data_IF_331224698862
#
_entry.id   IF_331224698862
#
_cell.length_a   1.000
_cell.length_b   1.000
_cell.length_c   1.000
_cell.angle_alpha   90.00
_cell.angle_beta   90.00
_cell.angle_gamma   90.00
#
_symmetry.space_group_name_H-M   'P 1'
#
loop_
_entity.id
_entity.type
_entity.pdbx_description
1 polymer ?
#
# COMPACT_ATOMS: atom_id res chain seq x y z
N UNK A 1 7.70 9.33 22.61
CA UNK A 1 6.81 10.98 22.27
C UNK A 1 5.40 10.70 22.13
N UNK A 2 4.72 11.44 22.72
CA UNK A 2 3.10 11.14 22.34
C UNK A 2 2.74 12.20 21.06
N UNK A 3 2.18 11.68 20.29
CA UNK A 3 1.50 12.50 18.74
C UNK A 3 0.21 13.39 19.92
N UNK A 4 0.63 14.54 19.62
CA UNK A 4 -0.78 15.44 19.95
C UNK A 4 -1.74 15.70 18.82
N UNK A 5 -3.06 16.03 19.66
CA UNK A 5 -3.89 16.33 18.46
C UNK A 5 -3.78 17.48 18.28
N UNK A 6 -4.03 17.88 16.85
CA UNK A 6 -4.26 19.32 16.21
C UNK A 6 -4.97 20.11 17.10
N UNK A 7 -6.12 20.05 17.79
CA UNK A 7 -6.73 20.60 18.87
C UNK A 7 -5.53 20.76 19.96
N UNK A 8 -4.77 19.88 20.76
CA UNK A 8 -4.19 19.95 21.68
C UNK A 8 -3.18 21.05 21.09
N UNK A 9 -2.03 20.81 19.85
CA UNK A 9 -1.51 21.88 19.35
C UNK A 9 -1.69 22.78 19.31
N UNK A 10 -2.91 23.45 18.83
CA UNK A 10 -3.68 25.02 18.99
C UNK A 10 -3.31 25.42 19.71
N UNK A 11 -3.91 25.04 21.25
CA UNK A 11 -4.06 25.32 22.60
C UNK A 11 -2.47 25.86 23.22
N UNK A 12 -1.71 24.96 22.80
CA UNK A 12 -0.05 25.87 22.78
C UNK A 12 0.44 26.73 22.33
N UNK A 13 -0.19 27.46 21.41
CA UNK A 13 0.79 28.17 20.43
C UNK A 13 -0.94 29.73 20.61
N UNK A 14 -1.19 29.94 21.72
CA UNK A 14 -2.37 30.94 21.67
C UNK A 14 -2.05 31.99 21.77
N UNK A 15 -2.55 33.09 21.05
CA UNK A 15 -1.97 34.96 21.84
C UNK A 15 -1.86 35.21 22.71
N UNK A 16 -0.26 35.39 23.11
CA UNK A 16 0.28 35.96 24.05
C UNK A 16 0.99 34.62 25.40
N UNK A 17 0.77 33.32 24.87
CA UNK A 17 1.75 32.48 25.33
C UNK A 17 3.40 31.95 24.71
N UNK A 18 3.96 32.00 25.61
CA UNK A 18 5.31 32.26 25.23
C UNK A 18 5.59 30.22 25.00
N UNK A 19 5.44 29.42 24.17
CA UNK A 19 5.44 28.03 23.52
C UNK A 19 7.24 27.54 24.40
N UNK A 20 7.17 26.70 25.34
CA UNK A 20 8.50 26.26 25.42
C UNK A 20 9.44 25.57 24.27
N UNK A 21 10.53 25.08 24.64
CA UNK A 21 11.25 24.29 23.85
C UNK A 21 10.44 22.88 23.28
N UNK A 22 10.13 22.12 24.59
CA UNK A 22 9.58 20.87 24.29
C UNK A 22 7.75 21.17 23.62
N UNK A 23 7.19 22.44 23.63
CA UNK A 23 6.23 22.95 22.69
C UNK A 23 6.31 22.96 20.96
N UNK A 24 7.72 23.06 20.50
CA UNK A 24 8.40 23.43 19.35
C UNK A 24 8.52 21.84 18.83
N UNK A 25 9.15 20.57 20.20
CA UNK A 25 9.76 19.70 19.26
C UNK A 25 8.57 19.06 19.38
N UNK A 26 7.11 18.80 19.82
CA UNK A 26 6.28 18.46 19.78
C UNK A 26 5.58 18.84 18.66
N UNK A 27 5.41 20.04 18.17
CA UNK A 27 4.97 20.54 17.29
C UNK A 27 5.87 20.17 15.81
N UNK A 28 6.78 19.83 15.71
CA UNK A 28 7.89 19.34 14.69
C UNK A 28 7.20 18.09 14.49
N UNK A 29 7.40 17.01 15.45
CA UNK A 29 7.33 15.67 15.73
C UNK A 29 5.68 15.56 15.31
N UNK A 30 5.14 16.17 15.97
CA UNK A 30 3.48 16.07 15.09
C UNK A 30 3.59 16.40 13.46
N UNK A 31 4.26 17.51 12.88
CA UNK A 31 3.82 17.91 11.70
C UNK A 31 4.77 16.72 10.85
N UNK A 32 5.91 16.37 11.68
CA UNK A 32 6.63 15.35 10.65
C UNK A 32 6.12 14.19 10.20
N UNK A 33 5.44 13.88 11.21
CA UNK A 33 4.11 12.68 11.60
C UNK A 33 3.13 12.59 10.76
N UNK A 34 2.37 13.73 10.62
CA UNK A 34 1.17 14.65 9.43
C UNK A 34 2.50 14.01 8.26
N UNK A 35 3.15 14.80 7.98
CA UNK A 35 3.64 14.59 6.62
C UNK A 35 3.77 12.76 5.83
N UNK A 36 4.64 12.35 7.05
CA UNK A 36 4.60 10.59 6.74
C UNK A 36 3.41 10.09 6.67
N UNK A 37 2.26 10.48 7.22
CA UNK A 37 0.93 9.78 6.63
C UNK A 37 0.37 10.68 5.62
N UNK A 38 0.68 11.97 5.42
CA UNK A 38 0.21 12.39 4.09
C UNK A 38 0.82 11.52 2.86
N UNK A 39 2.30 11.55 3.58
CA UNK A 39 2.97 10.60 1.95
C UNK A 39 2.60 9.48 2.49
N UNK A 40 2.05 8.54 3.17
CA UNK A 40 1.42 7.58 3.53
C UNK A 40 0.00 7.48 2.89
N UNK A 41 -0.40 8.22 2.84
CA UNK A 41 -2.22 8.22 2.23
C UNK A 41 -1.78 8.63 0.72
N UNK A 42 -1.29 8.85 0.11
CA UNK A 42 -1.02 8.84 -1.47
C UNK A 42 -0.35 7.89 -1.57
N UNK A 43 0.83 6.30 -1.24
CA UNK A 43 1.34 5.85 -1.39
C UNK A 43 1.34 4.93 -0.50
N UNK A 44 0.61 3.92 -0.11
CA UNK A 44 0.81 2.60 0.53
C UNK A 44 1.48 1.43 0.00
N UNK A 45 3.22 2.31 0.06
CA UNK A 45 4.44 1.37 -0.58
C UNK A 45 4.67 0.05 0.30
N UNK A 46 5.07 -1.07 0.04
CA UNK A 46 4.97 -2.70 0.74
C UNK A 46 5.80 -3.64 -0.27
N UNK A 47 6.99 -4.10 0.27
CA UNK A 47 7.40 -4.85 0.10
C UNK A 47 7.23 -6.13 0.61
N UNK A 48 6.62 -7.31 -0.22
CA UNK A 48 7.19 -8.70 0.15
C UNK A 48 8.24 -8.86 -0.52
N UNK A 49 8.93 -10.03 0.20
CA UNK A 49 10.45 -10.62 -0.34
C UNK A 49 10.53 -12.05 -0.34
N UNK A 50 10.95 -13.15 -0.89
CA UNK A 50 10.74 -14.64 -0.80
C UNK A 50 9.41 -15.25 -1.08
N UNK A 51 8.97 -14.70 -1.71
CA UNK A 51 7.60 -15.50 -2.57
C UNK A 51 7.87 -16.80 -3.14
N UNK A 52 7.22 -17.60 -2.81
CA UNK A 52 7.57 -19.03 -3.05
C UNK A 52 6.23 -19.90 -3.43
N UNK A 53 4.97 -19.42 -2.82
CA UNK A 53 3.77 -19.85 -3.67
C UNK A 53 2.89 -18.82 -3.63
N UNK A 54 1.20 -19.46 -3.68
CA UNK A 54 0.45 -17.61 -4.00
C UNK A 54 0.13 -18.06 -2.27
N UNK A 55 0.88 -16.33 -2.14
CA UNK A 55 0.39 -15.26 -0.89
C UNK A 55 0.01 -13.97 -1.27
N UNK A 56 -1.17 -13.80 -0.58
CA UNK A 56 -1.27 -12.40 0.32
C UNK A 56 -0.89 -11.06 0.19
N UNK A 57 -0.73 -10.64 -0.82
CA UNK A 57 0.37 -9.29 -0.52
C UNK A 57 -0.35 -8.09 0.19
N UNK A 58 -2.02 -8.11 -0.01
CA UNK A 58 -2.86 -6.62 0.61
C UNK A 58 -3.68 -7.89 0.58
N UNK A 59 -4.89 -6.79 2.08
CA UNK A 59 -6.47 -7.15 1.97
C UNK A 59 -6.69 -5.27 2.19
N UNK A 60 -7.98 -5.45 2.31
CA UNK A 60 -8.82 -4.07 2.36
C UNK A 60 -10.12 -4.43 2.78
N UNK A 61 -10.69 -3.50 3.53
CA UNK A 61 -11.82 -3.38 3.73
C UNK A 61 -13.09 -3.02 2.44
N UNK A 62 -14.13 -3.59 2.39
CA UNK A 62 -14.58 -3.22 1.10
C UNK A 62 -16.10 -2.23 2.03
N UNK A 63 -16.37 -2.09 3.39
CA UNK A 63 -17.45 -1.37 3.69
C UNK A 63 -16.19 -0.20 3.93
N UNK A 64 -14.82 0.06 3.63
CA UNK A 64 -14.16 1.32 3.86
C UNK A 64 -14.31 1.79 2.40
N UNK A 65 -13.54 1.09 1.47
CA UNK A 65 -12.98 1.43 0.51
C UNK A 65 -13.77 0.83 -0.46
N UNK A 66 -14.37 1.07 -1.61
CA UNK A 66 -15.16 1.21 -2.64
C UNK A 66 -14.25 0.89 -4.05
N UNK A 67 -13.56 1.40 -4.29
CA UNK A 67 -12.48 1.64 -5.67
C UNK A 67 -11.27 1.78 -4.85
N UNK A 68 -9.98 0.42 -5.28
CA UNK A 68 -8.82 0.80 -5.18
C UNK A 68 -7.98 0.24 -6.17
N UNK A 69 -6.88 1.53 -5.92
CA UNK A 69 -5.78 0.86 -7.58
C UNK A 69 -4.37 0.74 -7.06
N UNK A 70 -4.12 -0.41 -7.83
CA UNK A 70 -2.72 -0.67 -7.46
C UNK A 70 -1.84 -0.38 -8.65
N UNK A 71 -0.76 -0.01 -8.07
CA UNK A 71 0.47 -0.38 -9.24
C UNK A 71 1.36 -1.50 -8.18
N UNK A 72 1.65 -2.63 -8.69
CA UNK A 72 2.27 -3.67 -8.86
C UNK A 72 3.38 -3.59 -9.58
N UNK A 73 4.67 -4.00 -8.94
CA UNK A 73 6.34 -4.81 -9.94
C UNK A 73 6.56 -5.83 -8.84
N UNK A 74 6.94 -7.17 -9.46
CA UNK A 74 7.20 -7.95 -9.25
C UNK A 74 8.73 -8.75 -10.11
N UNK A 75 9.56 -9.13 -9.02
CA UNK A 75 11.03 -8.95 -9.85
C UNK A 75 11.96 -10.36 -8.91
N UNK A 76 12.14 -11.10 -9.65
CA UNK A 76 13.22 -12.66 -10.09
C UNK A 76 14.79 -12.29 -9.57
N UNK A 77 15.22 -12.29 -8.74
CA UNK A 77 16.96 -11.95 -8.72
C UNK A 77 17.75 -13.52 -8.67
N UNK A 78 16.99 -14.50 -8.16
CA UNK A 78 17.89 -15.24 -8.07
C UNK A 78 17.86 -16.47 -9.24
N UNK A 79 19.40 -16.78 -9.65
CA UNK A 79 19.38 -18.37 -10.73
C UNK A 79 19.30 -18.04 -11.72
N UNK A 80 19.85 -16.67 -12.53
CA UNK A 80 20.12 -15.98 -13.63
C UNK A 80 19.64 -14.59 -14.26
N UNK A 81 19.40 -14.54 -15.29
CA UNK A 81 19.04 -13.03 -15.27
C UNK A 81 17.82 -12.44 -14.58
N UNK A 82 17.50 -11.20 -13.81
CA UNK A 82 16.88 -10.78 -13.29
C UNK A 82 15.87 -10.48 -14.30
N UNK A 83 14.61 -11.02 -14.01
CA UNK A 83 13.15 -11.06 -14.35
C UNK A 83 12.57 -9.89 -13.53
N UNK A 84 11.68 -8.88 -14.70
CA UNK A 84 10.51 -7.83 -13.89
C UNK A 84 9.52 -7.86 -14.61
N UNK A 85 8.74 -7.49 -14.01
CA UNK A 85 7.07 -7.32 -14.50
C UNK A 85 6.42 -6.44 -13.31
N UNK A 86 5.64 -5.25 -14.22
CA UNK A 86 4.96 -4.28 -13.46
C UNK A 86 3.54 -4.24 -14.33
N UNK A 87 2.61 -3.61 -13.35
CA UNK A 87 1.04 -3.63 -13.67
C UNK A 87 0.26 -2.60 -12.68
N UNK A 88 -0.92 -2.35 -13.68
CA UNK A 88 -1.28 -1.32 -13.06
C UNK A 88 -3.03 -2.38 -12.86
N UNK A 89 -3.35 -2.10 -11.92
CA UNK A 89 -5.22 -3.27 -11.53
C UNK A 89 -5.86 -1.99 -10.48
N UNK A 90 -7.01 -2.16 -10.97
CA UNK A 90 -8.03 -1.39 -10.37
C UNK A 90 -9.16 -2.43 -9.78
N UNK A 91 -9.26 -2.31 -8.78
CA UNK A 91 -10.85 -3.29 -7.83
C UNK A 91 -11.68 -2.08 -7.82
N UNK A 92 -12.85 -2.68 -8.14
CA UNK A 92 -14.26 -2.24 -8.02
C UNK A 92 -14.75 -3.03 -6.87
N UNK A 93 -15.20 -2.32 -5.75
CA UNK A 93 -15.62 -3.84 -4.51
C UNK A 93 -17.21 -3.14 -4.31
N UNK A 94 -18.56 -3.75 -4.81
CA UNK A 94 -19.86 -3.13 -3.97
C UNK A 94 -20.20 -4.11 -3.00
N UNK A 95 -21.63 -4.50 -3.14
CA UNK A 95 -22.19 -5.06 -1.46
C UNK A 95 -21.56 -6.44 -0.99
N UNK A 96 -21.47 -7.59 -2.67
CA UNK A 96 -21.20 -8.79 -2.28
C UNK A 96 -19.73 -9.25 -3.15
N UNK A 97 -19.68 -8.42 -4.00
CA UNK A 97 -18.50 -8.94 -5.59
C UNK A 97 -17.63 -8.31 -5.67
N UNK A 98 -16.23 -7.98 -6.54
CA UNK A 98 -15.42 -7.23 -6.83
C UNK A 98 -15.45 -7.29 -8.16
N UNK A 99 -15.07 -6.26 -8.87
CA UNK A 99 -14.89 -6.30 -10.17
C UNK A 99 -13.10 -6.10 -10.72
N UNK A 100 -12.56 -6.34 -10.99
CA UNK A 100 -11.36 -6.43 -11.32
C UNK A 100 -10.72 -5.82 -12.65
N UNK A 101 -10.04 -4.65 -13.05
CA UNK A 101 -9.28 -4.51 -14.21
C UNK A 101 -8.16 -4.63 -13.97
N UNK A 102 -7.19 -5.29 -15.01
CA UNK A 102 -5.48 -4.96 -14.84
C UNK A 102 -5.19 -4.39 -16.34
N UNK A 103 -4.31 -3.29 -16.50
CA UNK A 103 -3.81 -2.84 -17.64
C UNK A 103 -2.84 -2.46 -17.19
N UNK A 104 -2.24 -1.88 -18.51
CA UNK A 104 -0.53 -1.48 -18.40
C UNK A 104 0.82 -2.31 -18.07
N UNK A 105 0.39 -3.63 -18.33
CA UNK A 105 1.32 -4.49 -18.17
C UNK A 105 2.57 -4.59 -19.17
N UNK A 106 3.79 -4.27 -18.39
CA UNK A 106 5.54 -4.62 -18.94
C UNK A 106 6.11 -5.28 -18.31
N UNK A 107 7.06 -6.32 -18.48
CA UNK A 107 7.48 -7.55 -18.88
C UNK A 107 9.24 -6.88 -19.34
N UNK A 108 10.57 -7.85 -19.04
CA UNK A 108 11.39 -7.14 -19.81
C UNK A 108 11.77 -9.40 -20.22
N UNK A 109 11.04 -10.24 -19.71
CA UNK A 109 11.21 -11.69 -19.89
C UNK A 109 10.01 -12.47 -19.77
N UNK A 110 8.84 -11.94 -20.07
CA UNK A 110 7.11 -12.81 -19.66
C UNK A 110 7.21 -12.81 -18.35
N UNK A 111 5.60 -13.25 -17.87
CA UNK A 111 5.15 -13.31 -17.09
C UNK A 111 5.89 -14.07 -16.03
N UNK A 112 5.95 -13.33 -15.31
CA UNK A 112 7.01 -14.31 -13.57
C UNK A 112 6.27 -14.48 -12.11
N UNK A 113 4.61 -13.77 -12.75
CA UNK A 113 3.63 -14.19 -11.41
C UNK A 113 2.71 -14.05 -12.18
N UNK A 114 1.21 -14.16 -11.49
CA UNK A 114 -0.30 -13.81 -11.72
C UNK A 114 -0.45 -13.27 -10.24
N UNK A 115 -1.88 -12.26 -10.90
CA UNK A 115 -2.31 -11.67 -9.62
C UNK A 115 -3.48 -12.08 -9.66
N UNK A 116 -4.40 -12.33 -8.22
CA UNK A 116 -5.43 -12.70 -8.36
C UNK A 116 -5.99 -11.64 -7.05
N UNK A 117 -7.44 -11.65 -7.25
CA UNK A 117 -8.67 -11.11 -6.17
C UNK A 117 -9.58 -11.94 -5.90
N UNK A 118 -9.76 -11.74 -4.23
CA UNK A 118 -10.51 -12.44 -4.17
C UNK A 118 -11.70 -11.70 -2.62
N UNK A 119 -12.90 -12.38 -2.19
CA UNK A 119 -13.38 -11.70 -1.49
C UNK A 119 -13.91 -12.39 -0.65
N UNK A 120 -13.56 -12.32 1.10
CA UNK A 120 -14.07 -13.25 2.08
C UNK A 120 -15.08 -11.81 3.12
N UNK A 121 -16.50 -12.33 3.39
CA UNK A 121 -16.88 -11.02 3.57
C UNK A 121 -16.88 -9.71 3.29
N UNK A 122 -16.41 -9.02 4.06
CA UNK A 122 -16.09 -7.31 4.04
C UNK A 122 -14.65 -7.49 3.93
N UNK A 123 -13.68 -8.53 3.47
CA UNK A 123 -12.35 -8.44 3.24
C UNK A 123 -12.05 -8.77 1.75
N UNK A 124 -11.29 -8.06 1.03
CA UNK A 124 -10.89 -8.23 -0.07
C UNK A 124 -9.45 -8.51 -0.07
N UNK A 125 -8.96 -9.56 -0.88
CA UNK A 125 -7.73 -10.02 -0.53
C UNK A 125 -7.08 -9.81 -2.05
N UNK A 126 -5.73 -9.13 -2.03
CA UNK A 126 -5.36 -9.33 -3.26
C UNK A 126 -3.97 -10.41 -3.25
N UNK A 127 -3.57 -11.38 -4.07
CA UNK A 127 -3.14 -12.83 -3.92
C UNK A 127 -2.14 -12.76 -5.61
N UNK A 128 -0.68 -12.69 -4.60
CA UNK A 128 0.39 -12.94 -6.06
C UNK A 128 0.66 -14.54 -5.92
N UNK A 129 0.56 -15.57 -7.32
CA UNK A 129 1.49 -16.71 -7.28
C UNK A 129 2.70 -16.61 -8.16
N UNK A 130 3.54 -16.82 -7.71
CA UNK A 130 4.83 -17.08 -9.00
C UNK A 130 4.38 -18.09 -9.68
N UNK A 131 5.37 -18.06 -11.10
CA UNK A 131 5.43 -18.92 -12.04
C UNK A 131 6.01 -20.19 -11.91
N UNK A 132 5.68 -21.00 -11.79
CA UNK A 132 6.34 -22.40 -11.63
C UNK A 132 7.86 -22.52 -12.09
N UNK A 133 8.35 -22.85 -11.33
CA UNK A 133 10.25 -21.99 -11.69
C UNK A 133 11.36 -20.89 -11.75
N UNK A 134 10.20 -19.97 -11.49
CA UNK A 134 10.47 -18.51 -10.79
C UNK A 134 10.39 -17.97 -9.66
N UNK A 135 11.01 -18.99 -8.55
CA UNK A 135 11.00 -18.66 -7.11
C UNK A 135 12.43 -18.64 -7.25
N UNK A 136 12.19 -17.90 -5.69
CA UNK A 136 11.61 -16.89 -5.25
C UNK A 136 11.71 -15.60 -5.87
N UNK A 137 10.41 -15.22 -5.44
CA UNK A 137 9.89 -13.49 -6.32
C UNK A 137 9.76 -12.53 -5.04
N UNK A 138 9.75 -11.22 -5.41
CA UNK A 138 9.94 -10.05 -4.50
C UNK A 138 8.71 -9.18 -5.13
N UNK A 139 7.91 -8.92 -4.71
CA UNK A 139 7.18 -8.15 -4.86
C UNK A 139 6.97 -7.08 -4.14
N UNK A 140 6.56 -5.99 -4.54
CA UNK A 140 6.66 -4.31 -4.61
C UNK A 140 5.10 -3.93 -5.06
N UNK A 141 4.55 -2.93 -4.55
CA UNK A 141 3.22 -2.30 -4.73
C UNK A 141 3.02 -1.30 -3.63
N UNK A 142 2.52 -0.20 -4.58
CA UNK A 142 1.33 1.26 -4.07
C UNK A 142 0.23 0.64 -4.37
N UNK A 143 -0.44 1.26 -3.12
CA UNK A 143 -1.95 1.21 -3.21
C UNK A 143 -2.83 2.76 -3.13
N UNK A 144 -3.49 3.33 -3.46
CA UNK A 144 -4.38 4.04 -3.50
C UNK A 144 -6.52 3.85 -3.55
N UNK A 145 -6.64 4.28 -2.38
CA UNK A 145 -7.75 3.77 -2.22
C UNK A 145 -8.86 5.14 -2.01
N UNK A 146 -10.15 5.29 -2.69
CA UNK A 146 -11.23 5.83 -2.06
C UNK A 146 -12.38 5.17 -1.28
N UNK A 147 -12.49 5.89 -0.45
CA UNK A 147 -13.39 5.58 0.77
C UNK A 147 -14.75 5.77 0.16
N UNK A 148 -15.64 4.99 0.97
CA UNK A 148 -17.01 5.50 0.83
C UNK A 148 -17.58 7.10 1.33
#
# INVERSE_FOLDING_TARGET
MARLSLANLKLRFQTGDRPSQTDFEDFIDTASAQATDLGSAGNNESTINGIESATVIDNFDATEYRAVKYMISIKKTSGGANKYYATEMTILADTTDVSVSEYGTIDNDGNIGTISVSRAGNTVSVTVTPVIGITPITVRYARMGLKV
#
